data_IF_295137502753
#
_entry.id   IF_295137502753
#
_cell.length_a   1.000
_cell.length_b   1.000
_cell.length_c   1.000
_cell.angle_alpha   90.00
_cell.angle_beta   90.00
_cell.angle_gamma   90.00
#
_symmetry.space_group_name_H-M   'P 1'
#
loop_
_entity.id
_entity.type
_entity.pdbx_description
1 polymer ?
#
# COMPACT_ATOMS: atom_id res chain seq x y z
N UNK A 1 -10.69 13.33 6.32
CA UNK A 1 -11.58 14.74 6.55
C UNK A 1 -11.89 14.77 5.58
N UNK A 2 -13.45 15.34 5.18
CA UNK A 2 -13.57 16.13 3.81
C UNK A 2 -13.17 17.55 4.12
N UNK A 3 -12.87 18.23 3.14
CA UNK A 3 -12.42 19.15 3.78
C UNK A 3 -13.80 20.63 3.05
N UNK A 4 -14.44 20.31 1.64
CA UNK A 4 -15.06 20.81 1.19
C UNK A 4 -16.20 20.06 0.36
N UNK A 5 -17.95 20.30 0.51
CA UNK A 5 -18.67 19.64 -0.69
C UNK A 5 -18.49 19.75 -2.09
N UNK A 6 -18.01 20.28 -2.45
CA UNK A 6 -17.79 20.91 -4.28
C UNK A 6 -17.05 19.81 -4.68
N UNK A 7 -16.25 18.97 -3.94
CA UNK A 7 -15.16 18.14 -4.39
C UNK A 7 -16.20 16.69 -4.10
N UNK A 8 -17.10 16.66 -3.50
CA UNK A 8 -17.61 14.99 -3.05
C UNK A 8 -18.25 14.47 -4.24
N UNK A 9 -18.01 13.42 -5.07
CA UNK A 9 -19.06 12.71 -5.50
C UNK A 9 -20.60 11.85 -5.03
N UNK A 10 -21.55 13.12 -5.35
CA UNK A 10 -22.98 12.90 -4.37
C UNK A 10 -23.58 11.42 -5.50
N UNK A 11 -23.28 11.26 -6.55
CA UNK A 11 -23.90 10.92 -7.46
C UNK A 11 -24.06 9.56 -6.57
N UNK A 12 -22.94 9.01 -6.06
CA UNK A 12 -22.73 7.79 -5.07
C UNK A 12 -23.75 6.92 -4.95
N UNK A 13 -24.18 5.68 -4.51
CA UNK A 13 -24.83 5.13 -3.36
C UNK A 13 -23.45 4.46 -2.89
N UNK A 14 -23.20 5.29 -1.27
CA UNK A 14 -22.55 4.45 -0.41
C UNK A 14 -23.52 3.45 0.78
N UNK A 15 -22.92 2.75 1.46
CA UNK A 15 -23.45 1.83 1.80
C UNK A 15 -22.41 1.36 3.63
N UNK A 16 -23.05 1.60 4.37
CA UNK A 16 -22.26 1.37 5.94
C UNK A 16 -22.92 0.44 6.38
N UNK A 17 -22.00 -0.52 6.86
CA UNK A 17 -21.99 -1.65 7.54
C UNK A 17 -21.47 -2.24 8.76
N UNK A 18 -21.84 -2.83 9.52
CA UNK A 18 -20.95 -3.63 10.52
C UNK A 18 -20.07 -4.85 10.43
N UNK A 19 -18.54 -5.55 10.60
CA UNK A 19 -17.88 -5.70 10.15
C UNK A 19 -18.12 -7.15 10.99
N UNK A 20 -18.15 -6.87 12.47
CA UNK A 20 -18.09 -7.70 13.00
C UNK A 20 -19.54 -7.80 13.86
N UNK A 21 -20.33 -8.91 13.36
CA UNK A 21 -21.37 -9.56 14.43
C UNK A 21 -21.08 -10.13 15.79
N UNK A 22 -21.56 -9.81 17.04
CA UNK A 22 -20.91 -9.98 18.20
C UNK A 22 -20.01 -11.06 18.18
N UNK A 23 -18.65 -10.77 18.60
CA UNK A 23 -17.35 -11.99 18.48
C UNK A 23 -18.53 -13.49 19.37
N UNK A 24 -19.15 -13.29 20.03
CA UNK A 24 -19.35 -14.58 20.67
C UNK A 24 -20.71 -15.08 19.82
N UNK A 25 -21.01 -14.74 19.04
CA UNK A 25 -22.38 -14.98 18.60
C UNK A 25 -22.22 -14.55 17.07
N UNK A 26 -21.25 -15.58 15.69
CA UNK A 26 -21.89 -15.38 14.50
C UNK A 26 -23.32 -15.26 14.05
N UNK A 27 -24.03 -15.16 14.26
CA UNK A 27 -25.84 -15.01 14.42
C UNK A 27 -26.06 -13.25 13.81
N UNK A 28 -27.20 -13.44 12.83
CA UNK A 28 -27.93 -12.32 12.27
C UNK A 28 -27.98 -11.50 13.42
N UNK A 29 -28.20 -9.94 13.47
CA UNK A 29 -29.07 -9.50 14.55
C UNK A 29 -30.29 -9.84 14.61
N UNK A 30 -31.00 -9.72 15.24
CA UNK A 30 -32.80 -9.95 15.39
C UNK A 30 -33.33 -8.95 14.77
N UNK A 31 -34.46 -8.83 14.50
CA UNK A 31 -34.95 -7.81 13.92
C UNK A 31 -35.46 -7.08 14.54
N UNK A 32 -35.03 -5.38 14.22
CA UNK A 32 -34.95 -4.21 15.38
C UNK A 32 -33.84 -4.27 16.37
N UNK A 33 -32.75 -5.35 16.15
CA UNK A 33 -31.27 -5.00 17.07
C UNK A 33 -30.60 -4.18 16.13
N UNK A 34 -30.20 -3.13 16.60
CA UNK A 34 -28.75 -2.58 16.55
C UNK A 34 -27.72 -2.23 17.04
N UNK A 35 -26.89 -1.55 16.48
CA UNK A 35 -25.49 -1.00 17.16
C UNK A 35 -25.89 0.47 16.77
N UNK A 36 -25.52 1.75 17.81
CA UNK A 36 -25.16 2.89 17.48
C UNK A 36 -23.90 3.49 17.17
N UNK A 37 -23.63 3.93 16.33
CA UNK A 37 -22.50 4.81 15.74
C UNK A 37 -23.09 6.31 16.11
N UNK A 38 -21.74 5.97 17.47
CA UNK A 38 -22.04 7.80 18.02
C UNK A 38 -20.77 8.48 17.70
N UNK A 39 -20.86 9.74 18.37
CA UNK A 39 -19.29 10.30 17.98
C UNK A 39 -18.22 9.73 18.85
N UNK A 40 -17.21 10.07 18.18
CA UNK A 40 -15.70 9.66 19.18
C UNK A 40 -15.19 10.59 19.77
N UNK A 41 -14.31 10.76 20.46
CA UNK A 41 -13.91 11.76 20.86
C UNK A 41 -12.46 12.18 20.73
N UNK A 42 -12.12 13.50 20.22
CA UNK A 42 -10.95 14.26 19.55
C UNK A 42 -10.14 14.04 20.50
N UNK A 43 -8.85 14.76 20.04
CA UNK A 43 -7.53 15.26 20.72
C UNK A 43 -8.36 15.82 21.99
N UNK A 44 -8.63 16.48 21.80
CA UNK A 44 -9.52 18.00 22.80
C UNK A 44 -10.33 17.59 23.68
N UNK A 45 -11.21 16.73 23.25
CA UNK A 45 -12.22 15.90 24.20
C UNK A 45 -13.70 16.78 23.60
N UNK A 46 -13.28 17.07 22.62
CA UNK A 46 -14.90 17.48 21.46
C UNK A 46 -15.12 16.07 20.63
N UNK A 47 -16.72 16.08 20.29
CA UNK A 47 -17.26 15.01 19.77
C UNK A 47 -16.64 15.36 18.33
N UNK A 48 -16.36 14.41 17.48
CA UNK A 48 -15.28 14.16 15.68
C UNK A 48 -17.21 14.07 15.04
N UNK A 49 -17.20 15.36 14.08
CA UNK A 49 -18.43 15.31 13.62
C UNK A 49 -18.28 15.06 12.49
N UNK A 50 -17.32 15.36 11.59
CA UNK A 50 -16.81 15.10 10.11
C UNK A 50 -17.10 16.57 9.31
N UNK A 51 -17.47 17.33 10.11
CA UNK A 51 -17.42 18.84 9.39
C UNK A 51 -16.41 19.71 9.70
N UNK A 52 -16.20 20.53 8.78
CA UNK A 52 -15.15 21.70 8.93
C UNK A 52 -15.63 23.13 8.70
N UNK A 53 -15.06 23.94 9.85
CA UNK A 53 -15.51 25.18 9.22
C UNK A 53 -14.91 25.84 8.43
N UNK A 54 -15.33 27.01 7.61
CA UNK A 54 -14.36 27.91 6.92
C UNK A 54 -12.93 28.31 7.76
N UNK A 55 -12.00 28.22 6.74
CA UNK A 55 -10.91 28.50 6.88
C UNK A 55 -9.46 29.18 5.89
N UNK A 56 -8.67 29.81 6.30
CA UNK A 56 -7.76 30.59 5.63
C UNK A 56 -6.66 29.77 5.06
N UNK A 57 -6.08 28.99 4.39
CA UNK A 57 -5.15 28.19 3.88
C UNK A 57 -4.10 28.78 3.04
N UNK A 58 -3.27 28.75 3.44
CA UNK A 58 -1.70 29.59 2.77
C UNK A 58 -1.14 28.96 1.98
N UNK A 59 -1.14 29.24 0.56
CA UNK A 59 -0.92 28.24 -0.62
C UNK A 59 0.41 28.41 -0.48
N UNK A 60 1.65 27.72 -1.16
CA UNK A 60 2.60 27.42 -1.89
C UNK A 60 3.52 28.70 -1.82
N UNK A 61 2.83 30.24 -2.50
CA UNK A 61 2.96 31.24 -2.51
C UNK A 61 2.66 32.61 -1.40
N UNK A 62 2.38 31.50 -0.20
CA UNK A 62 2.47 32.50 0.93
C UNK A 62 1.07 33.88 0.55
N UNK A 63 0.34 32.99 -0.53
CA UNK A 63 -1.38 33.47 -0.69
C UNK A 63 -1.99 33.17 0.30
N UNK A 64 -3.04 33.76 0.77
CA UNK A 64 -4.06 33.11 1.42
C UNK A 64 -5.52 32.74 1.00
N UNK A 65 -6.28 31.67 0.71
CA UNK A 65 -6.63 30.96 0.24
C UNK A 65 -8.06 31.03 0.99
N UNK A 66 -8.67 31.71 1.10
CA UNK A 66 -10.44 31.17 1.63
C UNK A 66 -10.96 29.77 1.68
N UNK A 67 -10.95 28.85 2.29
CA UNK A 67 -11.85 27.77 1.79
C UNK A 67 -12.96 27.30 2.94
N UNK A 68 -13.90 27.59 2.00
CA UNK A 68 -15.28 26.97 2.39
C UNK A 68 -15.22 25.89 3.32
N UNK A 69 -15.89 26.04 4.76
CA UNK A 69 -16.00 24.58 5.36
C UNK A 69 -17.27 23.91 4.95
N UNK A 70 -17.75 22.67 5.54
CA UNK A 70 -18.24 21.94 5.19
C UNK A 70 -20.07 22.34 5.71
N UNK A 71 -19.65 22.46 7.16
CA UNK A 71 -20.86 22.97 8.30
C UNK A 71 -21.65 23.79 8.07
N UNK A 72 -21.58 24.90 7.61
CA UNK A 72 -22.50 25.75 7.51
C UNK A 72 -23.36 25.77 5.84
N UNK A 73 -22.48 25.10 5.22
CA UNK A 73 -23.01 24.48 3.84
C UNK A 73 -24.78 23.57 4.39
N UNK A 74 -24.05 22.72 5.14
CA UNK A 74 -24.97 21.42 5.65
C UNK A 74 -26.01 22.11 6.17
N UNK A 75 -25.74 23.08 7.16
CA UNK A 75 -26.85 23.59 8.02
C UNK A 75 -27.88 24.26 7.42
N UNK A 76 -27.29 25.12 6.18
CA UNK A 76 -28.24 25.17 5.00
C UNK A 76 -28.99 24.40 4.58
N UNK A 77 -28.31 23.28 3.75
CA UNK A 77 -29.15 22.23 3.15
C UNK A 77 -29.95 21.38 4.01
N UNK A 78 -29.94 21.38 5.24
CA UNK A 78 -30.84 20.89 6.56
C UNK A 78 -31.90 21.55 6.74
N UNK A 79 -31.67 22.88 6.47
CA UNK A 79 -32.95 24.15 6.76
C UNK A 79 -32.81 24.35 8.16
N UNK A 80 -31.35 24.26 8.91
CA UNK A 80 -30.72 24.22 10.29
C UNK A 80 -30.45 25.48 10.89
N UNK A 81 -31.05 25.90 11.82
CA UNK A 81 -30.23 27.75 12.40
C UNK A 81 -28.84 26.92 12.42
N UNK A 82 -28.08 28.32 12.22
CA UNK A 82 -26.81 28.52 12.20
C UNK A 82 -26.33 28.46 13.56
N UNK A 83 -25.38 27.26 13.61
CA UNK A 83 -24.64 26.75 14.90
C UNK A 83 -24.77 25.82 15.30
N UNK A 84 -26.04 25.32 14.82
CA UNK A 84 -26.65 23.66 15.47
C UNK A 84 -25.90 22.32 15.04
N UNK A 85 -24.87 22.59 14.09
CA UNK A 85 -24.19 21.70 13.68
C UNK A 85 -22.31 21.70 14.30
N UNK A 86 -22.60 23.25 14.84
CA UNK A 86 -21.12 22.91 15.71
C UNK A 86 -20.66 21.54 16.78
N UNK A 87 -19.29 21.91 16.59
CA UNK A 87 -18.60 20.83 17.15
C UNK A 87 -19.01 20.60 18.61
N UNK A 88 -19.42 21.85 19.74
CA UNK A 88 -19.60 21.60 20.75
C UNK A 88 -20.92 22.08 20.99
N UNK A 89 -22.24 21.76 20.00
CA UNK A 89 -23.44 21.80 19.83
C UNK A 89 -24.32 20.43 20.64
N UNK A 90 -25.11 20.47 21.77
CA UNK A 90 -25.71 19.85 21.75
C UNK A 90 -26.41 18.67 21.14
N UNK A 91 -26.74 18.84 19.71
CA UNK A 91 -27.24 18.59 18.35
C UNK A 91 -26.36 16.73 18.50
N UNK A 92 -24.95 16.74 18.53
CA UNK A 92 -24.09 15.46 18.71
C UNK A 92 -24.09 14.75 19.94
N UNK A 93 -24.45 15.62 20.98
CA UNK A 93 -24.69 14.56 21.94
C UNK A 93 -26.07 13.55 21.86
N UNK A 94 -27.12 13.93 20.89
CA UNK A 94 -28.12 13.03 20.44
C UNK A 94 -27.93 12.12 19.38
N UNK A 95 -27.15 12.47 18.37
CA UNK A 95 -26.83 12.20 16.93
C UNK A 95 -26.11 10.48 17.51
N UNK A 96 -27.02 9.72 16.54
CA UNK A 96 -26.48 8.54 16.49
C UNK A 96 -27.15 7.62 15.26
N UNK A 97 -25.90 6.72 14.45
CA UNK A 97 -26.68 6.29 13.48
C UNK A 97 -26.52 4.79 13.72
N UNK A 98 -28.03 4.05 13.54
CA UNK A 98 -28.64 3.31 13.58
C UNK A 98 -28.44 1.99 12.99
N UNK A 99 -27.34 0.87 13.32
CA UNK A 99 -26.96 0.19 12.02
C UNK A 99 -27.73 -1.01 12.71
N UNK A 100 -28.08 -1.73 11.39
CA UNK A 100 -28.69 -3.07 11.44
C UNK A 100 -28.13 -4.65 11.41
N UNK A 101 -28.36 -5.62 11.11
CA UNK A 101 -27.93 -6.11 10.23
C UNK A 101 -28.08 -6.19 8.82
N UNK A 102 -28.54 -5.15 8.28
CA UNK A 102 -28.56 -4.65 6.99
C UNK A 102 -27.84 -3.69 6.69
N UNK A 103 -27.18 -3.36 5.89
CA UNK A 103 -26.23 -2.57 5.39
C UNK A 103 -26.93 -1.20 5.09
N UNK A 104 -26.67 -0.19 5.89
CA UNK A 104 -27.61 1.36 5.54
C UNK A 104 -27.32 1.85 3.97
N UNK A 105 -27.80 2.12 3.06
CA UNK A 105 -27.89 2.82 2.06
C UNK A 105 -28.14 4.01 1.82
N UNK A 106 -27.42 5.29 1.71
CA UNK A 106 -27.07 5.91 2.08
C UNK A 106 -26.91 7.10 0.39
N UNK A 107 -28.20 7.98 0.05
CA UNK A 107 -27.97 8.58 -1.41
C UNK A 107 -27.38 10.08 -0.76
N UNK A 108 -25.92 10.16 -1.23
CA UNK A 108 -25.42 11.43 -1.23
C UNK A 108 -26.39 12.39 -2.32
N UNK A 109 -27.24 12.62 -2.23
CA UNK A 109 -28.02 13.83 -2.87
C UNK A 109 -28.76 14.02 -1.75
N UNK A 110 -29.02 13.34 -1.10
CA UNK A 110 -29.59 13.93 -0.14
C UNK A 110 -29.01 14.26 1.43
N UNK A 111 -29.57 15.74 1.86
CA UNK A 111 -28.59 16.04 2.83
C UNK A 111 -28.35 15.05 3.87
N UNK A 112 -29.71 14.74 4.49
CA UNK A 112 -29.46 13.82 5.72
C UNK A 112 -28.61 12.80 5.53
N UNK A 113 -28.53 11.80 4.51
CA UNK A 113 -27.51 10.87 4.48
C UNK A 113 -26.15 11.52 3.53
N UNK A 114 -26.11 12.21 3.61
CA UNK A 114 -24.82 12.73 3.30
C UNK A 114 -24.59 13.42 4.44
N UNK A 115 -24.87 13.99 5.16
CA UNK A 115 -24.51 14.21 6.95
C UNK A 115 -24.08 12.94 7.81
N UNK A 116 -24.89 11.78 7.29
CA UNK A 116 -24.72 10.57 7.89
C UNK A 116 -23.45 9.79 7.64
N UNK A 117 -22.87 9.57 5.93
CA UNK A 117 -21.85 9.60 5.31
C UNK A 117 -20.70 10.79 5.81
N UNK A 118 -20.53 11.95 5.77
CA UNK A 118 -19.80 12.78 6.48
C UNK A 118 -19.05 12.50 8.20
N UNK A 119 -20.12 12.00 8.55
CA UNK A 119 -19.85 11.93 10.16
C UNK A 119 -19.38 10.08 10.30
N UNK A 120 -19.73 9.66 9.49
CA UNK A 120 -19.43 7.94 9.21
C UNK A 120 -18.07 7.95 9.44
N UNK A 121 -17.26 8.80 7.88
CA UNK A 121 -16.30 8.60 7.35
C UNK A 121 -15.62 9.39 8.38
N UNK A 122 -15.87 10.79 9.31
CA UNK A 122 -14.60 11.03 10.36
C UNK A 122 -14.47 10.02 11.53
N UNK A 123 -15.04 9.12 11.86
CA UNK A 123 -14.53 8.48 13.11
C UNK A 123 -13.83 7.07 12.64
N UNK A 124 -12.58 7.31 13.42
CA UNK A 124 -11.69 6.05 13.95
C UNK A 124 -11.81 4.61 13.80
N UNK A 125 -13.43 4.04 13.98
CA UNK A 125 -13.93 2.81 13.95
C UNK A 125 -14.45 2.81 12.66
N UNK A 126 -14.41 3.63 12.00
CA UNK A 126 -15.14 3.56 10.23
C UNK A 126 -14.12 3.55 9.59
N UNK A 127 -13.85 1.92 8.40
CA UNK A 127 -13.06 1.66 7.94
C UNK A 127 -13.53 2.26 6.32
N UNK A 128 -12.96 3.23 5.46
CA UNK A 128 -13.05 2.97 3.76
C UNK A 128 -12.53 2.35 3.23
N UNK A 129 -13.71 2.03 2.47
CA UNK A 129 -13.23 0.33 1.43
C UNK A 129 -12.83 -0.98 2.56
N UNK A 130 -12.91 -1.72 1.83
CA UNK A 130 -12.62 -3.09 2.82
C UNK A 130 -11.43 -3.45 2.76
N UNK A 131 -10.38 -2.39 2.37
CA UNK A 131 -8.96 -3.09 2.14
C UNK A 131 -8.34 -2.30 3.82
N UNK A 132 -8.80 -1.12 4.45
CA UNK A 132 -8.55 -0.20 4.99
C UNK A 132 -9.01 -1.39 6.49
N UNK A 133 -9.71 -2.00 6.59
CA UNK A 133 -10.15 -3.00 7.18
C UNK A 133 -9.25 -4.24 8.11
N UNK A 134 -7.79 -4.60 6.89
CA UNK A 134 -7.20 -5.28 7.27
C UNK A 134 -5.99 -4.71 7.83
N UNK A 135 -5.72 -2.96 7.98
CA UNK A 135 -4.81 -2.51 8.60
C UNK A 135 -5.13 -1.90 9.72
N UNK A 136 -6.06 -1.92 10.53
CA UNK A 136 -6.73 -1.41 11.56
C UNK A 136 -7.71 -2.00 12.47
N UNK A 137 -6.76 -2.62 13.85
CA UNK A 137 -8.44 -4.12 14.06
C UNK A 137 -9.00 -2.91 15.18
N UNK A 138 -8.85 -2.01 15.05
CA UNK A 138 -10.47 -1.16 16.12
C UNK A 138 -11.07 -0.96 15.36
N UNK A 139 -11.39 -0.84 13.91
CA UNK A 139 -12.42 -0.99 13.08
C UNK A 139 -13.77 -1.81 13.86
N UNK A 140 -14.57 -1.25 13.44
CA UNK A 140 -16.08 -1.68 13.94
C UNK A 140 -17.23 -1.69 12.51
N UNK A 141 -16.96 -0.66 11.94
CA UNK A 141 -17.80 -0.55 10.64
C UNK A 141 -17.31 -0.75 9.42
N UNK A 142 -17.13 -0.66 8.08
CA UNK A 142 -17.09 0.28 6.98
C UNK A 142 -18.13 1.00 6.12
N UNK A 143 -17.73 1.57 5.76
CA UNK A 143 -18.12 2.48 4.69
C UNK A 143 -17.79 1.80 2.81
N UNK A 144 -18.74 1.62 1.96
CA UNK A 144 -17.99 1.08 0.67
C UNK A 144 -19.19 1.51 -0.06
N UNK A 145 -18.81 1.61 -1.41
CA UNK A 145 -19.49 1.54 -2.55
C UNK A 145 -19.45 0.36 -3.26
N UNK A 146 -20.06 0.13 -3.81
CA UNK A 146 -20.08 -1.66 -4.95
C UNK A 146 -19.30 -0.90 -6.39
N UNK A 147 -19.22 0.34 -6.74
CA UNK A 147 -18.64 1.20 -7.77
C UNK A 147 -17.38 0.82 -7.40
N UNK A 148 -16.96 2.04 -6.25
CA UNK A 148 -16.00 1.71 -5.81
C UNK A 148 -14.73 0.29 -5.99
N UNK A 149 -15.33 -0.69 -5.20
CA UNK A 149 -14.95 -2.20 -5.04
C UNK A 149 -14.51 -2.59 -6.15
N UNK A 150 -15.68 -2.01 -6.85
CA UNK A 150 -15.26 -2.84 -8.26
C UNK A 150 -14.18 -2.35 -9.39
N UNK A 151 -13.94 -1.32 -9.13
CA UNK A 151 -12.82 -0.20 -9.68
C UNK A 151 -11.44 -0.75 -9.13
N UNK A 152 -11.65 -0.96 -7.52
CA UNK A 152 -10.67 -1.44 -6.97
C UNK A 152 -10.00 -3.04 -7.22
N UNK A 153 -11.54 -3.64 -7.28
CA UNK A 153 -11.03 -5.07 -7.57
C UNK A 153 -10.23 -5.60 -9.76
N UNK A 154 -10.84 -4.14 -10.36
CA UNK A 154 -10.65 -4.36 -11.91
C UNK A 154 -8.88 -3.88 -11.59
N UNK A 155 -8.86 -3.00 -10.87
CA UNK A 155 -7.44 -2.76 -10.63
C UNK A 155 -6.37 -3.45 -10.01
N UNK A 156 -7.33 -4.41 -9.30
CA UNK A 156 -5.88 -5.34 -8.75
C UNK A 156 -5.39 -6.82 -10.29
N UNK A 157 -7.16 -6.39 -10.50
CA UNK A 157 -6.96 -7.94 -11.61
C UNK A 157 -6.21 -7.27 -13.53
N UNK A 158 -6.39 -6.32 -12.93
CA UNK A 158 -5.66 -5.58 -14.28
C UNK A 158 -3.91 -5.33 -13.70
N UNK A 159 -3.09 -5.12 -12.88
CA UNK A 159 -1.95 -5.14 -11.99
C UNK A 159 -1.58 -6.61 -12.19
N UNK A 160 -2.49 -7.67 -12.34
CA UNK A 160 -2.42 -9.05 -11.60
C UNK A 160 -1.87 -9.34 -13.35
N UNK A 161 -2.82 -8.99 -14.41
CA UNK A 161 -2.90 -9.26 -15.37
C UNK A 161 -1.02 -9.04 -16.44
N UNK A 162 -1.11 -7.38 -16.05
CA UNK A 162 0.15 -6.90 -16.60
C UNK A 162 1.55 -7.65 -16.00
N UNK A 163 0.95 -8.32 -14.77
CA UNK A 163 2.72 -8.97 -14.21
C UNK A 163 2.77 -10.52 -15.05
N UNK A 164 1.55 -11.01 -15.14
CA UNK A 164 1.69 -12.34 -16.18
C UNK A 164 1.72 -11.78 -17.11
N UNK A 165 1.20 -10.99 -18.15
CA UNK A 165 1.71 -10.83 -19.47
C UNK A 165 3.16 -10.20 -19.96
N UNK A 166 4.17 -9.82 -18.24
CA UNK A 166 5.04 -9.40 -18.56
C UNK A 166 6.02 -10.47 -18.28
N UNK A 167 5.59 -11.40 -17.27
CA UNK A 167 6.48 -12.65 -17.03
C UNK A 167 6.81 -13.74 -18.49
N UNK A 168 5.69 -13.66 -19.00
CA UNK A 168 5.69 -14.35 -20.58
C UNK A 168 6.52 -13.60 -21.10
N UNK A 169 6.85 -12.66 -21.32
CA UNK A 169 7.96 -11.90 -22.13
C UNK A 169 9.12 -12.08 -21.82
N UNK A 170 9.32 -11.91 -20.50
CA UNK A 170 10.95 -12.56 -19.70
C UNK A 170 11.64 -13.49 -20.43
N UNK A 171 13.04 -13.17 -20.46
CA UNK A 171 13.94 -14.38 -20.47
C UNK A 171 14.21 -15.67 -19.39
N UNK A 172 14.08 -17.03 -19.37
CA UNK A 172 14.73 -17.48 -18.39
C UNK A 172 15.47 -16.87 -17.38
N UNK A 173 16.64 -16.49 -18.17
CA UNK A 173 17.81 -16.02 -16.98
C UNK A 173 17.37 -14.85 -16.61
N UNK A 174 16.59 -13.95 -16.93
CA UNK A 174 15.98 -12.63 -16.14
C UNK A 174 14.99 -13.13 -15.04
N UNK A 175 13.92 -14.17 -15.13
CA UNK A 175 13.34 -14.78 -14.54
C UNK A 175 14.56 -15.38 -12.78
N UNK A 176 15.17 -16.43 -13.12
CA UNK A 176 16.14 -16.93 -12.26
C UNK A 176 16.79 -15.74 -11.48
N UNK A 177 17.09 -14.45 -12.15
CA UNK A 177 17.50 -13.13 -11.69
C UNK A 177 16.64 -12.53 -10.66
N UNK A 178 15.38 -12.43 -10.69
CA UNK A 178 14.17 -11.98 -10.06
C UNK A 178 14.46 -12.96 -8.89
N UNK A 179 13.63 -14.58 -8.98
CA UNK A 179 13.70 -15.37 -8.28
C UNK A 179 15.14 -15.44 -6.90
N UNK A 180 16.26 -14.93 -7.15
CA UNK A 180 17.58 -15.05 -6.69
C UNK A 180 17.48 -13.82 -5.67
N UNK A 181 16.68 -12.34 -6.01
CA UNK A 181 16.82 -11.52 -5.39
C UNK A 181 15.52 -11.72 -4.13
N UNK A 182 14.53 -12.83 -4.65
CA UNK A 182 13.67 -13.12 -3.60
C UNK A 182 13.99 -14.20 -2.77
N UNK A 183 15.54 -14.70 -2.98
CA UNK A 183 16.10 -15.72 -1.99
C UNK A 183 15.94 -17.31 -2.40
N UNK A 184 15.20 -17.25 -4.35
CA UNK A 184 14.98 -18.41 -4.27
C UNK A 184 15.86 -19.02 -5.41
N UNK A 185 16.87 -20.12 -5.00
CA UNK A 185 17.67 -20.09 -6.47
C UNK A 185 17.40 -21.67 -7.01
N UNK A 186 17.39 -21.42 -8.01
CA UNK A 186 16.56 -22.59 -8.82
C UNK A 186 17.88 -22.19 -10.32
N UNK A 187 17.94 -23.80 -10.73
CA UNK A 187 18.39 -23.86 -11.72
C UNK A 187 18.01 -23.49 -13.27
N UNK A 188 18.64 -22.92 -14.19
CA UNK A 188 18.22 -22.15 -15.53
C UNK A 188 17.56 -23.00 -16.14
N UNK A 189 18.39 -24.43 -15.69
CA UNK A 189 17.51 -25.70 -17.30
C UNK A 189 16.29 -26.08 -16.26
N UNK A 190 15.80 -26.05 -15.10
CA UNK A 190 14.52 -26.24 -14.86
C UNK A 190 13.03 -24.95 -15.12
N UNK A 191 13.09 -25.36 -16.18
CA UNK A 191 11.98 -24.02 -17.11
C UNK A 191 10.58 -24.50 -15.71
N UNK A 192 10.55 -25.36 -15.85
CA UNK A 192 8.74 -25.68 -15.57
C UNK A 192 9.12 -25.10 -13.84
N UNK A 193 9.92 -25.28 -12.72
CA UNK A 193 10.40 -24.97 -11.71
C UNK A 193 10.53 -23.55 -11.51
N UNK A 194 10.76 -22.43 -12.97
CA UNK A 194 11.58 -21.11 -12.74
C UNK A 194 9.80 -20.39 -12.72
N UNK A 195 9.04 -21.01 -13.86
CA UNK A 195 7.47 -20.49 -14.21
C UNK A 195 6.89 -20.97 -12.94
N UNK A 196 6.40 -21.67 -12.23
CA UNK A 196 5.63 -22.21 -11.09
C UNK A 196 6.15 -20.99 -10.18
N UNK A 197 7.68 -20.47 -9.63
CA UNK A 197 8.00 -19.86 -8.21
C UNK A 197 8.06 -18.41 -9.39
N UNK A 198 7.75 -18.13 -10.64
CA UNK A 198 7.26 -16.68 -10.68
C UNK A 198 6.07 -16.37 -10.58
N UNK A 199 5.62 -17.74 -10.97
CA UNK A 199 3.62 -17.34 -10.64
C UNK A 199 3.16 -17.44 -9.15
N UNK A 200 3.97 -18.25 -8.37
CA UNK A 200 3.77 -17.98 -6.68
C UNK A 200 4.00 -16.22 -6.22
N UNK A 201 5.03 -15.74 -6.70
CA UNK A 201 5.56 -15.02 -6.78
C UNK A 201 4.76 -13.26 -6.93
N UNK A 202 4.21 -13.41 -8.57
CA UNK A 202 2.98 -12.69 -8.79
C UNK A 202 1.99 -12.87 -8.11
N UNK A 203 1.40 -14.12 -7.82
CA UNK A 203 0.06 -14.44 -6.87
C UNK A 203 -0.16 -13.64 -5.33
N UNK A 204 1.66 -13.85 -5.02
CA UNK A 204 1.72 -13.18 -3.60
C UNK A 204 1.75 -11.57 -3.36
N UNK A 205 2.36 -10.71 -4.59
CA UNK A 205 2.53 -9.59 -4.48
C UNK A 205 2.75 -9.24 -5.96
N UNK A 206 1.58 -8.60 -6.70
CA UNK A 206 1.82 -8.72 -8.39
C UNK A 206 2.62 -6.96 -8.38
N UNK A 207 2.25 -6.27 -7.46
CA UNK A 207 3.13 -4.64 -7.86
C UNK A 207 4.50 -4.84 -7.34
N UNK A 208 4.83 -5.69 -6.63
CA UNK A 208 6.22 -5.97 -5.67
C UNK A 208 7.42 -6.99 -7.10
N UNK A 209 6.31 -7.76 -7.60
CA UNK A 209 6.69 -8.29 -8.90
C UNK A 209 7.52 -7.42 -10.14
N UNK A 210 6.14 -6.33 -10.44
CA UNK A 210 6.24 -5.48 -11.50
C UNK A 210 7.46 -4.44 -11.05
N UNK A 211 7.51 -4.04 -9.66
CA UNK A 211 8.61 -3.59 -9.32
C UNK A 211 10.05 -3.93 -9.67
N UNK A 212 9.84 -5.48 -8.83
CA UNK A 212 11.70 -5.67 -9.11
C UNK A 212 11.71 -5.96 -10.76
N UNK A 213 10.86 -6.18 -11.72
CA UNK A 213 11.26 -6.36 -13.26
C UNK A 213 11.79 -5.04 -13.91
N UNK A 214 11.31 -4.19 -13.04
CA UNK A 214 11.06 -2.65 -13.45
C UNK A 214 12.87 -2.07 -12.86
N UNK A 215 13.38 -2.69 -12.17
CA UNK A 215 14.64 -2.35 -11.52
C UNK A 215 15.93 -2.76 -12.32
N UNK A 216 16.55 -1.60 -12.62
CA UNK A 216 17.60 -1.69 -13.59
C UNK A 216 19.17 -2.53 -12.89
N UNK A 217 19.17 -2.41 -11.89
CA UNK A 217 19.66 -3.35 -11.30
C UNK A 217 19.62 -4.66 -10.61
N UNK A 218 19.00 -4.71 -11.34
CA UNK A 218 18.19 -6.65 -11.25
C UNK A 218 19.54 -7.25 -10.57
N UNK A 219 19.54 -7.48 -12.57
CA UNK A 219 20.95 -8.38 -12.56
C UNK A 219 22.00 -8.43 -11.83
N UNK A 220 22.64 -7.26 -10.94
CA UNK A 220 23.48 -7.10 -9.83
C UNK A 220 22.97 -7.49 -8.50
N UNK A 221 22.26 -6.98 -8.37
CA UNK A 221 21.42 -7.24 -6.63
C UNK A 221 21.45 -9.12 -7.06
N UNK A 222 20.63 -9.66 -7.67
CA UNK A 222 21.11 -11.26 -8.14
C UNK A 222 22.33 -11.69 -8.12
N UNK A 223 23.29 -11.27 -8.90
CA UNK A 223 24.51 -11.58 -8.75
C UNK A 223 25.37 -11.54 -7.20
N UNK A 224 25.17 -10.33 -6.67
CA UNK A 224 25.33 -10.08 -5.10
C UNK A 224 24.55 -11.00 -4.40
N UNK A 225 23.20 -11.69 -4.44
CA UNK A 225 22.72 -12.70 -3.81
C UNK A 225 23.05 -13.99 -4.23
N UNK A 226 23.85 -14.28 -4.99
CA UNK A 226 24.29 -15.31 -5.52
C UNK A 226 25.58 -15.77 -4.85
N UNK A 227 26.43 -14.87 -4.69
CA UNK A 227 27.53 -14.68 -4.54
C UNK A 227 27.75 -14.84 -2.79
N UNK A 228 26.52 -13.98 -2.31
CA UNK A 228 26.21 -14.37 -0.46
C UNK A 228 26.20 -15.85 -0.25
N UNK A 229 25.41 -16.43 -0.96
CA UNK A 229 24.71 -17.70 -0.56
C UNK A 229 25.91 -18.92 -1.33
N UNK A 230 26.34 -18.58 -2.04
CA UNK A 230 28.00 -19.35 -2.52
C UNK A 230 29.27 -18.92 -1.62
N UNK A 231 28.97 -17.94 -0.33
CA UNK A 231 30.01 -18.03 0.50
C UNK A 231 31.07 -17.26 -0.43
N UNK A 232 31.00 -16.34 -1.67
CA UNK A 232 32.41 -15.94 -2.31
C UNK A 232 31.71 -14.22 -1.76
N UNK A 233 30.77 -13.70 -1.38
CA UNK A 233 30.87 -12.82 -0.36
C UNK A 233 30.44 -13.01 1.19
N UNK A 234 31.05 -12.34 1.84
CA UNK A 234 30.76 -12.33 3.24
C UNK A 234 30.43 -11.19 4.01
N UNK A 235 29.21 -11.41 4.57
CA UNK A 235 28.52 -10.45 5.23
C UNK A 235 29.18 -10.63 6.70
N UNK A 236 30.00 -9.48 7.30
CA UNK A 236 30.98 -9.41 8.52
C UNK A 236 30.39 -7.71 9.16
N UNK A 237 30.21 -7.80 10.73
CA UNK A 237 29.63 -6.87 11.00
C UNK A 237 28.69 -5.44 10.36
N UNK A 238 28.14 -6.33 9.80
CA UNK A 238 26.62 -5.17 8.91
C UNK A 238 27.33 -5.05 7.25
N UNK A 239 28.14 -5.13 6.71
CA UNK A 239 28.28 -5.23 5.43
C UNK A 239 29.24 -6.11 4.98
N UNK A 240 28.89 -6.13 3.51
CA UNK A 240 29.11 -6.83 2.80
C UNK A 240 30.66 -6.68 2.28
N UNK A 241 31.63 -8.02 2.12
CA UNK A 241 33.00 -8.22 1.94
C UNK A 241 33.44 -8.91 0.87
N UNK A 242 34.01 -8.49 -0.33
CA UNK A 242 34.99 -9.19 -1.00
C UNK A 242 36.87 -9.27 -0.04
N UNK A 243 36.89 -10.48 0.75
CA UNK A 243 38.30 -10.06 0.95
C UNK A 243 38.30 -9.21 2.41
N UNK A 244 39.33 -8.53 1.84
CA UNK A 244 39.43 -7.29 2.87
C UNK A 244 38.40 -6.13 1.93
N UNK A 245 38.08 -6.07 1.18
CA UNK A 245 37.27 -4.97 0.25
C UNK A 245 35.89 -4.80 0.80
N UNK A 246 35.50 -3.65 1.16
CA UNK A 246 34.30 -3.58 1.62
C UNK A 246 33.30 -3.05 -0.14
N UNK A 247 32.31 -3.92 0.32
CA UNK A 247 31.38 -3.59 -1.03
C UNK A 247 30.47 -2.92 -1.08
N UNK A 248 29.67 -2.73 0.40
CA UNK A 248 28.44 -2.13 0.54
C UNK A 248 28.30 -2.96 1.91
N UNK A 249 27.11 -1.56 2.84
CA UNK A 249 26.45 -2.01 3.90
C UNK A 249 24.94 -2.50 3.87
N UNK A 250 24.61 -2.83 2.30
CA UNK A 250 22.98 -4.11 1.83
C UNK A 250 23.55 -4.05 0.67
N UNK A 251 22.74 -4.96 0.04
CA UNK A 251 22.54 -5.72 -0.92
C UNK A 251 22.85 -4.64 -2.23
N UNK A 252 21.37 -3.62 -1.84
CA UNK A 252 21.01 -2.34 -2.92
C UNK A 252 22.70 -1.35 -3.01
N UNK A 253 23.35 -1.25 -2.10
CA UNK A 253 24.91 -0.56 -1.99
C UNK A 253 25.40 -1.28 -2.66
N UNK A 254 25.52 -2.66 -2.21
CA UNK A 254 26.75 -3.83 -2.86
C UNK A 254 26.75 -3.82 -4.43
N UNK A 255 25.21 -3.67 -5.19
CA UNK A 255 24.49 -3.84 -6.66
C UNK A 255 25.20 -3.03 -6.92
N UNK A 256 25.27 -1.38 -6.56
CA UNK A 256 25.70 -0.56 -7.00
C UNK A 256 27.00 0.21 -7.33
N UNK A 257 27.71 -0.47 -6.44
CA UNK A 257 29.31 -0.52 -6.51
C UNK A 257 29.83 -1.60 -7.50
N UNK A 258 28.88 -3.07 -7.67
CA UNK A 258 29.29 -4.22 -8.07
C UNK A 258 29.32 -3.49 -9.79
N UNK A 259 28.24 -2.81 -9.72
CA UNK A 259 27.31 -1.92 -10.97
C UNK A 259 28.02 -1.01 -11.91
N UNK A 260 29.06 -0.43 -10.88
CA UNK A 260 30.19 0.47 -11.13
C UNK A 260 31.44 -0.38 -11.84
N UNK A 261 31.59 -1.22 -11.26
CA UNK A 261 33.20 -2.10 -11.36
C UNK A 261 32.63 -3.06 -12.10
N UNK A 262 33.44 -2.87 -13.04
CA UNK A 262 33.46 -3.76 -14.37
C UNK A 262 34.23 -4.92 -13.77
N UNK A 263 35.88 -4.65 -13.15
CA UNK A 263 36.38 -5.41 -12.92
C UNK A 263 36.25 -6.49 -11.65
N UNK A 264 35.45 -6.14 -10.75
CA UNK A 264 34.67 -6.90 -9.69
C UNK A 264 33.77 -7.76 -9.92
N UNK A 265 33.08 -7.02 -10.67
CA UNK A 265 31.68 -7.80 -11.84
C UNK A 265 32.40 -9.44 -12.38
N UNK A 266 33.39 -9.53 -13.16
CA UNK A 266 34.50 -10.31 -13.77
C UNK A 266 34.70 -11.27 -12.69
N UNK A 267 35.30 -11.10 -11.43
CA UNK A 267 35.94 -11.86 -10.57
C UNK A 267 34.82 -12.82 -9.83
N UNK A 268 34.11 -11.59 -9.57
CA UNK A 268 32.64 -12.27 -8.82
C UNK A 268 32.19 -13.37 -9.72
N UNK A 269 31.82 -13.03 -10.89
CA UNK A 269 31.27 -13.92 -12.00
C UNK A 269 31.70 -15.38 -12.38
N UNK A 270 32.96 -15.05 -11.99
CA UNK A 270 34.37 -16.54 -12.24
C UNK A 270 34.43 -16.86 -10.83
N UNK A 271 34.21 -16.55 -10.05
CA UNK A 271 33.88 -17.02 -8.50
C UNK A 271 33.28 -18.11 -8.78
N UNK A 272 32.18 -17.22 -8.83
CA UNK A 272 30.46 -18.01 -9.02
C UNK A 272 30.43 -19.35 -9.93
N UNK A 273 31.44 -19.79 -10.98
CA UNK A 273 31.09 -20.36 -12.12
C UNK A 273 32.23 -21.47 -11.30
N UNK A 274 33.19 -21.35 -10.89
CA UNK A 274 34.38 -22.09 -10.11
C UNK A 274 34.84 -22.46 -11.29
N UNK A 275 35.32 -21.63 -12.29
CA UNK A 275 35.75 -21.76 -13.74
C UNK A 275 37.31 -21.73 -13.79
N UNK A 276 38.48 -22.28 -13.16
CA UNK A 276 39.50 -21.74 -12.74
C UNK A 276 40.11 -20.75 -13.88
N UNK A 277 40.09 -21.27 -15.14
CA UNK A 277 40.44 -20.78 -16.66
C UNK A 277 40.13 -18.62 -16.83
N UNK A 278 38.44 -18.73 -16.30
CA UNK A 278 38.28 -17.11 -16.40
C UNK A 278 38.68 -16.58 -14.77
N UNK A 279 38.45 -17.25 -13.69
CA UNK A 279 39.55 -16.49 -12.72
C UNK A 279 40.97 -16.02 -13.41
N UNK A 280 41.69 -17.15 -14.30
CA UNK A 280 42.88 -16.61 -14.69
C UNK A 280 43.14 -14.97 -15.21
N UNK A 281 42.08 -15.50 -16.34
CA UNK A 281 41.75 -14.25 -16.82
C UNK A 281 41.75 -13.20 -16.07
N UNK A 282 40.64 -12.88 -15.18
CA UNK A 282 40.03 -11.70 -14.43
C UNK A 282 41.20 -10.91 -13.55
N UNK A 283 41.94 -11.87 -13.49
CA UNK A 283 43.11 -11.70 -12.48
C UNK A 283 44.30 -10.83 -13.36
N UNK A 284 44.41 -11.42 -14.28
CA UNK A 284 44.98 -10.68 -15.47
C UNK A 284 44.75 -8.94 -15.67
N UNK A 285 43.77 -9.35 -16.46
CA UNK A 285 43.21 -7.53 -16.03
C UNK A 285 42.95 -6.49 -15.00
N UNK A 286 43.56 -7.13 -14.09
CA UNK A 286 43.32 -6.24 -13.15
C UNK A 286 44.70 -5.60 -12.63
N UNK A 287 45.72 -6.26 -13.47
CA UNK A 287 47.20 -6.12 -13.45
C UNK A 287 47.60 -5.67 -14.42
N UNK A 288 47.16 -5.45 -15.53
CA UNK A 288 47.14 -4.96 -16.87
C UNK A 288 46.30 -3.01 -16.29
N UNK A 289 45.24 -2.73 -15.70
CA UNK A 289 44.88 -1.59 -15.21
C UNK A 289 45.57 -0.82 -14.04
N UNK A 290 46.38 -1.35 -13.31
CA UNK A 290 47.03 -0.79 -12.48
C UNK A 290 48.67 -0.33 -13.26
N UNK A 291 48.50 -0.32 -14.67
CA UNK A 291 50.18 0.20 -14.89
C UNK A 291 49.48 1.13 -15.76
#
# INVERSE_FOLDING_TARGET
>A
MIKSLDNLDRVRVVKLKQIHADPLIKMKKYAEAYTNLGPAIDKHGFPVTGLTEDRIEIGKNGKKIPVKGTRLQMEVMLDLTEGTLKQQSTYWLAYNIRIGSEPIEMDLQDPHDLLKYMFAHAQSIVADGFKAIKDDSAVEFVLYSEEQEAEQRVAERRTLREAYVLADKLDPETKVNILSVCGIIVDASSINTIEDKIGEKIEENPKKFLAMVADKDLVFKSLVTKCLDKGVLIMKDGAIYHGEMNVGYDKNAAAQVVGKDATLQAVLKAKLSGDMDLIAKAITSKVAAQK
#
